data_IF_084920405158
#
_entry.id   IF_084920405158
#
_cell.length_a   1.000
_cell.length_b   1.000
_cell.length_c   1.000
_cell.angle_alpha   90.00
_cell.angle_beta   90.00
_cell.angle_gamma   90.00
#
_symmetry.space_group_name_H-M   'P 1'
#
loop_
_entity.id
_entity.type
_entity.pdbx_description
1 polymer ?
#
# COMPACT_ATOMS: atom_id res chain seq x y z
N UNK A 1 -10.75 26.96 -10.73
CA UNK A 1 -8.93 26.25 -11.02
C UNK A 1 -9.40 25.04 -11.44
N UNK A 2 -8.89 24.61 -12.67
CA UNK A 2 -8.79 22.87 -13.01
C UNK A 2 -8.23 21.87 -12.18
N UNK A 3 -9.05 20.90 -12.36
CA UNK A 3 -8.67 20.34 -11.18
C UNK A 3 -7.07 19.08 -11.57
N UNK A 4 -6.47 18.76 -10.87
CA UNK A 4 -5.50 17.54 -11.09
C UNK A 4 -5.76 16.61 -10.83
N UNK A 5 -5.54 16.06 -11.90
CA UNK A 5 -5.98 14.07 -11.83
C UNK A 5 -4.60 13.39 -11.73
N UNK A 6 -4.27 13.07 -10.37
CA UNK A 6 -2.98 12.50 -9.61
C UNK A 6 -3.40 11.04 -10.19
N UNK A 7 -2.71 10.97 -11.22
CA UNK A 7 -2.96 9.25 -11.83
C UNK A 7 -1.82 8.30 -11.58
N UNK A 8 -1.71 7.42 -11.24
CA UNK A 8 -0.39 6.69 -10.04
C UNK A 8 0.27 5.98 -11.81
N UNK A 9 0.03 6.08 -12.85
CA UNK A 9 0.96 5.29 -14.18
C UNK A 9 2.50 6.07 -13.93
N UNK A 10 1.75 7.59 -13.76
CA UNK A 10 3.34 8.57 -13.99
C UNK A 10 4.33 7.98 -13.34
N UNK A 11 3.58 7.93 -11.68
CA UNK A 11 4.61 8.23 -10.76
C UNK A 11 5.23 6.45 -11.15
N UNK A 12 4.80 5.12 -11.53
CA UNK A 12 4.97 3.70 -10.87
C UNK A 12 6.20 3.64 -12.23
N UNK A 13 6.02 4.44 -13.35
CA UNK A 13 7.37 4.63 -14.45
C UNK A 13 7.90 4.81 -14.25
N UNK A 14 8.56 5.93 -12.97
CA UNK A 14 9.90 6.59 -12.36
C UNK A 14 10.33 5.50 -11.59
N UNK A 15 9.11 4.61 -10.46
CA UNK A 15 10.14 3.63 -9.98
C UNK A 15 10.07 2.25 -10.69
N UNK A 16 9.94 2.40 -11.66
CA UNK A 16 9.81 1.26 -12.97
C UNK A 16 11.14 0.89 -13.41
N UNK A 17 11.79 2.41 -13.87
CA UNK A 17 13.36 2.24 -14.54
C UNK A 17 13.82 2.54 -13.68
N UNK A 18 13.81 3.07 -12.01
CA UNK A 18 15.08 2.65 -11.28
C UNK A 18 14.81 1.20 -10.44
N UNK A 19 13.93 0.64 -10.42
CA UNK A 19 13.63 -1.08 -9.91
C UNK A 19 14.29 -1.96 -11.09
N UNK A 20 14.12 -1.49 -12.34
CA UNK A 20 14.69 -2.80 -13.41
C UNK A 20 16.21 -2.48 -13.71
N UNK A 21 16.88 -0.97 -13.27
CA UNK A 21 18.33 -0.94 -13.31
C UNK A 21 19.17 -1.87 -12.08
N UNK A 22 18.43 -1.12 -10.98
CA UNK A 22 18.38 -2.46 -9.31
C UNK A 22 18.84 -3.65 -10.09
N UNK A 23 17.87 -4.19 -10.26
CA UNK A 23 17.07 -5.99 -10.69
C UNK A 23 18.77 -6.25 -12.09
N UNK A 24 18.38 -5.06 -12.58
CA UNK A 24 19.85 -5.34 -13.66
C UNK A 24 21.26 -5.41 -13.04
N UNK A 25 21.31 -5.13 -12.56
CA UNK A 25 23.03 -4.65 -11.46
C UNK A 25 22.88 -5.67 -10.51
N UNK A 26 21.88 -6.24 -9.63
CA UNK A 26 21.58 -7.66 -8.82
C UNK A 26 22.43 -8.54 -10.23
N UNK A 27 21.59 -8.92 -10.74
CA UNK A 27 21.95 -10.07 -11.98
C UNK A 27 23.35 -10.26 -12.52
N UNK A 28 24.20 -8.90 -12.71
CA UNK A 28 25.33 -8.86 -13.16
C UNK A 28 26.07 -9.51 -11.88
N UNK A 29 25.98 -8.93 -10.93
CA UNK A 29 26.69 -9.85 -9.26
C UNK A 29 26.40 -11.11 -9.32
N UNK A 30 25.67 -12.12 -10.40
CA UNK A 30 24.69 -13.19 -9.95
C UNK A 30 23.51 -13.43 -9.30
N UNK A 31 22.78 -12.50 -8.34
CA UNK A 31 22.21 -12.45 -8.04
C UNK A 31 20.75 -12.34 -8.53
N UNK A 32 19.86 -13.37 -8.46
CA UNK A 32 18.67 -13.47 -8.79
C UNK A 32 17.71 -12.98 -7.99
N UNK A 33 17.04 -11.56 -7.73
CA UNK A 33 16.23 -10.92 -7.46
C UNK A 33 14.75 -11.82 -7.16
N UNK A 34 14.32 -12.77 -6.10
CA UNK A 34 13.02 -13.45 -6.07
C UNK A 34 12.30 -13.27 -5.21
N UNK A 35 11.00 -12.22 -5.67
CA UNK A 35 9.89 -12.82 -4.62
C UNK A 35 9.05 -13.81 -4.27
N UNK A 36 9.12 -14.21 -2.64
CA UNK A 36 8.60 -15.49 -2.48
C UNK A 36 6.67 -14.67 -2.01
N UNK A 37 5.73 -15.16 -2.81
CA UNK A 37 4.70 -15.02 -2.68
C UNK A 37 3.68 -16.36 -2.10
N UNK A 38 3.50 -16.41 -0.91
CA UNK A 38 2.59 -17.49 -0.43
C UNK A 38 0.95 -17.09 -0.10
N UNK A 39 0.40 -17.88 -0.57
CA UNK A 39 -1.16 -17.98 -0.92
C UNK A 39 -1.63 -18.63 -0.36
N UNK A 40 -3.13 -18.73 1.09
CA UNK A 40 -3.62 -19.75 1.62
C UNK A 40 -5.02 -19.65 0.98
N UNK A 41 -5.31 -20.74 0.55
CA UNK A 41 -6.67 -20.53 0.17
C UNK A 41 -7.07 -20.39 -0.97
N UNK A 42 -8.62 -20.37 -1.29
CA UNK A 42 -8.76 -19.93 -2.85
C UNK A 42 -9.30 -18.88 -3.00
N UNK A 43 -9.26 -17.35 -2.56
CA UNK A 43 -9.54 -16.63 -2.68
C UNK A 43 -9.75 -15.79 -4.28
N UNK A 44 -10.49 -15.32 -4.62
CA UNK A 44 -10.13 -14.97 -5.97
C UNK A 44 -9.21 -13.23 -6.21
N UNK A 45 -9.54 -13.05 -5.05
CA UNK A 45 -8.91 -11.78 -4.86
C UNK A 45 -7.45 -11.68 -5.08
N UNK A 46 -7.00 -12.60 -4.20
CA UNK A 46 -5.69 -13.07 -3.61
C UNK A 46 -4.79 -13.54 -5.06
N UNK A 47 -5.76 -14.42 -6.13
CA UNK A 47 -4.94 -15.09 -6.86
C UNK A 47 -5.04 -14.08 -7.90
N UNK A 48 -5.56 -12.95 -8.20
CA UNK A 48 -5.77 -11.85 -9.49
C UNK A 48 -4.74 -11.06 -9.25
N UNK A 49 -4.40 -10.62 -7.77
CA UNK A 49 -3.43 -9.74 -7.65
C UNK A 49 -2.14 -10.67 -7.66
N UNK A 50 -1.39 -12.19 -7.11
CA UNK A 50 -0.70 -12.75 -6.92
C UNK A 50 -0.14 -12.65 -8.68
N UNK A 51 -1.28 -13.10 -9.62
CA UNK A 51 -0.99 -12.76 -10.96
C UNK A 51 -0.32 -11.97 -11.52
N UNK A 52 -1.02 -10.67 -10.97
CA UNK A 52 -0.01 -9.46 -11.32
C UNK A 52 0.94 -9.51 -10.68
N UNK A 53 2.01 -9.35 -9.49
CA UNK A 53 2.86 -9.16 -9.08
C UNK A 53 3.78 -10.68 -9.91
N UNK A 54 3.36 -11.32 -10.06
CA UNK A 54 3.95 -12.64 -10.98
C UNK A 54 4.42 -11.87 -12.05
N UNK A 55 3.69 -11.37 -12.63
CA UNK A 55 3.74 -10.88 -14.63
C UNK A 55 5.02 -9.66 -14.43
N UNK A 56 5.08 -8.57 -13.20
CA UNK A 56 5.07 -7.54 -12.79
C UNK A 56 6.74 -8.04 -12.68
N UNK A 57 7.21 -8.83 -11.58
CA UNK A 57 8.48 -9.14 -11.35
C UNK A 57 9.29 -9.28 -12.28
N UNK A 58 8.58 -10.63 -13.07
CA UNK A 58 9.33 -11.42 -14.56
C UNK A 58 9.14 -10.71 -15.83
N UNK A 59 8.46 -8.76 -15.64
CA UNK A 59 9.04 -7.85 -16.67
C UNK A 59 9.90 -7.11 -16.08
N UNK A 60 10.68 -6.96 -15.09
CA UNK A 60 11.54 -6.36 -14.64
C UNK A 60 12.43 -7.04 -14.76
N UNK A 61 12.83 -8.15 -14.81
CA UNK A 61 14.08 -9.16 -14.71
C UNK A 61 14.35 -10.16 -13.58
N UNK A 62 13.55 -9.97 -12.99
CA UNK A 62 13.13 -10.97 -11.46
C UNK A 62 12.68 -11.91 -11.48
N UNK A 63 12.13 -12.50 -10.68
CA UNK A 63 11.55 -13.97 -10.39
C UNK A 63 10.55 -14.04 -9.50
N UNK A 64 9.66 -14.81 -9.48
CA UNK A 64 8.40 -14.75 -8.53
C UNK A 64 8.63 -16.33 -8.10
N UNK A 65 8.53 -16.82 -6.78
CA UNK A 65 8.08 -18.04 -5.97
C UNK A 65 7.11 -18.02 -5.85
N UNK A 66 6.06 -18.45 -6.49
CA UNK A 66 4.81 -18.94 -5.52
C UNK A 66 4.52 -19.64 -4.41
N UNK A 67 3.98 -20.27 -3.22
CA UNK A 67 3.60 -21.03 -2.66
C UNK A 67 2.05 -21.30 -2.33
N UNK A 68 1.27 -22.28 -2.52
CA UNK A 68 -0.04 -22.25 -2.46
C UNK A 68 -0.09 -23.48 -1.61
N UNK A 69 -1.13 -22.66 -0.81
CA UNK A 69 -1.10 -23.97 0.49
C UNK A 69 -2.69 -23.95 0.84
N UNK A 70 -3.27 -25.01 0.99
CA UNK A 70 -5.02 -25.74 1.12
C UNK A 70 -5.48 -24.57 2.17
N UNK A 71 -6.61 -24.23 1.83
CA UNK A 71 -7.35 -22.99 2.56
C UNK A 71 -7.64 -23.83 4.37
N UNK A 72 -7.30 -25.38 4.35
CA UNK A 72 -7.21 -26.10 5.62
C UNK A 72 -6.03 -25.99 6.34
N UNK A 73 -5.02 -25.63 5.53
CA UNK A 73 -3.55 -25.41 6.19
C UNK A 73 -3.59 -24.77 7.84
N UNK A 74 -2.96 -25.21 8.45
CA UNK A 74 -2.99 -24.65 9.79
C UNK A 74 -2.09 -23.61 10.00
N UNK A 75 -2.21 -22.70 10.92
CA UNK A 75 -1.23 -21.49 11.17
C UNK A 75 0.11 -21.97 11.26
N UNK A 76 0.25 -23.28 12.25
CA UNK A 76 2.01 -23.48 12.09
C UNK A 76 2.66 -23.81 10.82
N UNK A 77 1.69 -24.72 9.80
CA UNK A 77 1.96 -24.90 9.11
C UNK A 77 2.78 -23.83 7.91
N UNK A 78 1.45 -22.63 7.80
CA UNK A 78 1.99 -21.07 7.27
C UNK A 78 2.77 -20.83 7.98
N UNK A 79 3.58 -20.71 8.80
CA UNK A 79 4.30 -20.21 9.81
C UNK A 79 5.58 -20.95 9.51
N UNK A 80 5.87 -22.25 9.31
CA UNK A 80 6.66 -23.07 9.09
C UNK A 80 7.14 -22.78 7.89
N UNK A 81 6.28 -22.73 6.44
CA UNK A 81 6.81 -22.35 5.29
C UNK A 81 7.61 -21.24 5.22
N UNK A 82 7.16 -19.97 5.79
CA UNK A 82 7.79 -18.25 5.60
C UNK A 82 8.43 -18.37 6.92
N UNK A 83 9.15 -19.74 7.90
CA UNK A 83 10.70 -19.77 8.60
C UNK A 83 11.16 -20.13 6.84
N UNK A 84 11.15 -21.82 6.20
CA UNK A 84 11.60 -22.09 5.54
C UNK A 84 12.55 -20.87 4.33
N UNK A 85 11.65 -19.99 3.96
CA UNK A 85 11.49 -18.84 3.31
C UNK A 85 12.49 -17.86 3.78
N UNK A 86 12.44 -17.36 4.91
CA UNK A 86 13.45 -16.78 5.57
C UNK A 86 14.89 -17.42 5.86
N UNK A 87 15.23 -18.32 5.75
CA UNK A 87 16.41 -19.14 5.85
C UNK A 87 16.72 -19.33 4.30
N UNK A 88 15.97 -19.82 3.01
CA UNK A 88 16.22 -19.25 1.85
C UNK A 88 17.18 -18.26 0.99
N UNK A 89 18.65 -18.02 1.11
CA UNK A 89 19.26 -17.09 0.60
C UNK A 89 19.02 -16.89 -0.72
N UNK A 90 18.34 -17.60 -1.76
CA UNK A 90 18.04 -17.04 -3.03
C UNK A 90 16.58 -16.31 -3.07
N UNK A 91 15.90 -16.30 -1.73
CA UNK A 91 14.69 -15.17 -1.59
C UNK A 91 14.76 -14.03 -1.08
N UNK A 92 14.64 -12.96 -1.97
CA UNK A 92 15.03 -11.68 -1.58
C UNK A 92 13.73 -11.21 -0.62
N UNK A 93 12.58 -11.19 -0.87
CA UNK A 93 11.73 -11.20 0.10
C UNK A 93 10.10 -11.93 -0.30
N UNK A 94 9.88 -12.07 1.32
CA UNK A 94 8.23 -12.26 1.42
C UNK A 94 6.76 -11.61 1.37
N UNK A 95 5.96 -12.27 0.50
CA UNK A 95 4.81 -11.96 0.48
C UNK A 95 3.80 -12.83 1.24
N UNK A 96 3.39 -12.95 2.20
CA UNK A 96 1.95 -13.56 2.88
C UNK A 96 0.98 -12.58 2.05
N UNK A 97 0.05 -13.24 1.18
CA UNK A 97 -1.28 -12.57 0.83
C UNK A 97 -2.22 -12.46 1.95
N UNK A 98 -2.79 -11.26 2.04
CA UNK A 98 -3.93 -11.13 3.26
C UNK A 98 -5.29 -11.04 2.32
N UNK A 99 -6.82 -11.50 2.52
CA UNK A 99 -6.70 -11.85 4.09
C UNK A 99 -6.04 -13.06 3.98
N UNK A 100 -5.85 -13.81 5.27
CA UNK A 100 -5.77 -15.12 5.50
C UNK A 100 -7.45 -15.65 5.77
N UNK A 101 -7.41 -17.44 5.49
CA UNK A 101 -8.18 -17.99 6.07
C UNK A 101 -8.72 -17.36 7.94
N UNK A 102 -10.23 -17.46 8.37
CA UNK A 102 -10.24 -17.26 9.37
C UNK A 102 -9.74 -17.80 10.45
N UNK A 103 -9.47 -18.93 10.86
CA UNK A 103 -8.45 -19.60 11.43
C UNK A 103 -6.86 -19.19 11.47
N UNK A 104 -6.41 -18.75 10.97
CA UNK A 104 -5.27 -18.46 10.83
C UNK A 104 -4.63 -16.71 11.24
N UNK A 105 -4.19 -16.36 12.34
CA UNK A 105 -3.73 -15.13 12.57
C UNK A 105 -2.91 -14.00 11.20
N UNK A 106 -3.30 -13.38 11.18
CA UNK A 106 -2.36 -13.11 9.72
C UNK A 106 -1.12 -12.07 10.02
N UNK A 107 -1.63 -11.49 11.62
CA UNK A 107 -0.54 -10.91 12.40
C UNK A 107 0.90 -11.73 13.10
N UNK A 108 0.42 -12.98 13.01
CA UNK A 108 1.21 -14.16 13.59
C UNK A 108 2.33 -14.48 12.46
N UNK A 109 1.33 -14.60 11.33
CA UNK A 109 1.99 -15.11 9.96
C UNK A 109 2.84 -13.48 9.59
N UNK A 110 2.51 -12.52 9.88
CA UNK A 110 3.49 -11.12 9.36
C UNK A 110 4.61 -11.18 10.14
N UNK A 111 4.07 -11.44 11.24
CA UNK A 111 4.94 -11.48 12.45
C UNK A 111 6.14 -12.56 12.24
N UNK A 112 5.88 -13.33 11.33
CA UNK A 112 7.29 -14.94 11.44
C UNK A 112 7.93 -14.18 9.82
N UNK A 113 7.21 -13.65 9.42
CA UNK A 113 8.29 -12.63 8.20
C UNK A 113 9.52 -12.03 8.93
N UNK A 114 10.83 -12.90 8.31
CA UNK A 114 12.25 -11.90 8.42
C UNK A 114 12.28 -10.06 8.41
N UNK A 115 12.93 -9.03 9.11
CA UNK A 115 12.58 -7.94 9.16
C UNK A 115 13.34 -7.55 7.64
N UNK A 116 14.23 -7.85 7.58
CA UNK A 116 15.26 -7.70 6.30
C UNK A 116 14.71 -8.51 4.63
N UNK A 117 13.48 -9.39 4.80
CA UNK A 117 12.31 -9.91 3.82
C UNK A 117 11.04 -9.66 3.79
N UNK A 118 10.62 -8.73 4.14
CA UNK A 118 9.16 -8.41 4.52
C UNK A 118 9.12 -7.21 4.16
N UNK A 119 8.42 -7.20 2.63
CA UNK A 119 8.38 -6.99 1.57
C UNK A 119 6.70 -5.70 1.83
N UNK A 120 6.06 -5.69 2.69
CA UNK A 120 4.74 -4.91 3.00
C UNK A 120 4.90 -4.61 4.20
N UNK A 121 5.95 -4.52 5.08
CA UNK A 121 6.27 -4.34 6.26
C UNK A 121 4.46 -4.70 7.29
N UNK A 122 4.80 -5.72 7.30
CA UNK A 122 3.74 -6.75 8.21
C UNK A 122 4.27 -7.53 9.42
N UNK A 123 5.87 -7.43 9.52
CA UNK A 123 6.53 -7.60 10.74
C UNK A 123 6.48 -6.33 11.95
N UNK A 124 6.38 -6.66 13.05
CA UNK A 124 5.96 -5.44 14.08
C UNK A 124 7.33 -4.86 14.35
N UNK A 125 8.36 -5.21 14.11
CA UNK A 125 9.53 -4.55 13.87
C UNK A 125 9.65 -3.43 13.02
N UNK A 126 9.33 -3.78 11.51
CA UNK A 126 9.61 -2.41 10.74
C UNK A 126 8.17 -1.69 10.77
N UNK A 127 7.27 -2.02 11.67
CA UNK A 127 6.42 -1.54 11.73
C UNK A 127 6.62 -0.25 13.12
N UNK A 128 7.18 -0.94 13.61
CA UNK A 128 7.96 -0.14 15.12
C UNK A 128 8.93 0.85 14.33
N UNK A 129 10.09 0.50 13.77
CA UNK A 129 10.89 1.71 13.07
C UNK A 129 10.21 2.96 12.28
N UNK A 130 8.97 2.70 11.49
CA UNK A 130 7.95 3.22 10.95
C UNK A 130 7.67 4.26 11.51
N UNK A 131 7.09 4.00 12.87
CA UNK A 131 6.02 4.61 14.02
C UNK A 131 7.67 5.57 14.60
N UNK A 132 8.47 5.38 14.90
CA UNK A 132 9.66 5.54 15.65
C UNK A 132 10.41 6.66 14.48
N UNK A 133 10.24 7.08 13.25
CA UNK A 133 10.68 7.77 12.48
C UNK A 133 12.46 6.91 12.13
N UNK A 134 12.47 5.70 12.31
CA UNK A 134 13.93 5.09 11.96
C UNK A 134 14.12 4.81 10.38
N UNK A 135 12.28 4.45 9.93
CA UNK A 135 12.63 3.48 8.98
C UNK A 135 11.26 4.25 7.93
N UNK A 136 11.53 4.66 6.55
CA UNK A 136 10.50 4.82 5.58
C UNK A 136 9.74 3.49 4.75
N UNK A 137 10.20 2.85 5.38
CA UNK A 137 9.89 1.17 4.21
C UNK A 137 8.49 0.87 5.60
N UNK A 138 6.99 1.83 5.04
CA UNK A 138 6.25 1.42 5.50
C UNK A 138 5.45 0.48 4.70
N UNK A 139 4.25 0.05 4.81
CA UNK A 139 3.38 -0.76 4.07
C UNK A 139 3.40 -0.22 2.21
N UNK A 140 2.78 -1.14 1.61
CA UNK A 140 3.46 -0.59 0.12
C UNK A 140 2.52 0.44 -0.22
N UNK A 141 0.89 0.13 -0.11
CA UNK A 141 -0.21 1.49 0.21
C UNK A 141 -0.24 2.58 0.44
N UNK A 142 0.45 2.91 2.30
CA UNK A 142 0.91 4.25 2.21
C UNK A 142 2.13 4.49 1.59
N UNK A 143 2.88 4.02 1.26
CA UNK A 143 4.30 4.54 0.70
C UNK A 143 3.83 5.61 -0.74
N UNK A 144 2.51 4.56 -1.26
CA UNK A 144 1.93 4.85 -2.81
C UNK A 144 1.44 6.41 -2.65
N UNK A 145 0.62 6.32 -1.18
CA UNK A 145 0.24 7.75 -0.92
C UNK A 145 1.45 8.94 -1.33
N UNK A 146 2.05 8.43 0.08
CA UNK A 146 3.64 9.64 -0.26
C UNK A 146 4.10 9.98 -1.76
N UNK A 147 4.22 8.90 -2.29
CA UNK A 147 5.01 9.03 -3.84
C UNK A 147 4.08 9.45 -4.74
N UNK A 148 2.65 9.33 -4.52
CA UNK A 148 1.56 10.67 -5.61
C UNK A 148 2.28 11.63 -4.80
N UNK A 149 1.57 12.11 -3.92
CA UNK A 149 1.72 14.02 -3.29
C UNK A 149 3.06 14.01 -3.61
N UNK A 150 4.40 13.47 -3.41
CA UNK A 150 5.43 13.89 -3.60
C UNK A 150 5.55 14.62 -4.81
N UNK A 151 5.10 13.34 -6.29
CA UNK A 151 5.42 13.63 -7.56
C UNK A 151 4.62 14.94 -7.99
N UNK A 152 3.60 14.96 -7.76
CA UNK A 152 2.87 15.96 -8.20
C UNK A 152 2.65 17.35 -7.21
N UNK A 153 3.98 17.20 -6.56
CA UNK A 153 4.01 18.56 -5.90
C UNK A 153 3.13 19.18 -4.80
N UNK A 154 2.45 18.23 -4.20
CA UNK A 154 1.60 18.51 -2.90
C UNK A 154 2.82 19.03 -1.91
N UNK A 155 2.36 20.17 -1.42
CA UNK A 155 3.16 20.30 -0.10
C UNK A 155 2.61 20.25 1.15
N UNK A 156 3.31 19.56 2.34
CA UNK A 156 2.87 19.13 3.43
C UNK A 156 3.45 19.47 4.44
N UNK A 157 4.14 20.82 4.11
CA UNK A 157 4.57 20.82 5.70
C UNK A 157 3.39 21.89 5.99
N UNK A 158 3.11 21.91 7.44
CA UNK A 158 2.37 22.72 8.05
C UNK A 158 0.87 22.49 7.74
N UNK A 159 0.45 21.44 7.04
CA UNK A 159 -0.86 21.50 5.98
C UNK A 159 -1.25 20.29 7.22
N UNK A 160 -2.76 20.63 7.39
CA UNK A 160 -3.88 19.88 8.00
C UNK A 160 -4.45 18.82 7.30
N UNK A 161 -3.92 17.18 7.63
CA UNK A 161 -4.56 16.54 6.89
C UNK A 161 -5.24 15.24 7.46
N UNK A 162 -6.11 14.51 6.68
CA UNK A 162 -7.27 13.69 7.68
C UNK A 162 -7.01 13.03 7.18
N UNK A 163 -6.81 11.56 7.83
CA UNK A 163 -6.73 10.29 7.40
C UNK A 163 -7.97 9.28 8.42
N UNK A 164 -8.70 8.85 7.59
CA UNK A 164 -9.84 7.90 7.63
C UNK A 164 -9.78 6.93 7.09
N UNK A 165 -9.61 6.45 8.12
CA UNK A 165 -9.51 4.81 8.80
C UNK A 165 -8.24 4.65 9.35
N UNK A 166 -7.90 3.31 10.28
CA UNK A 166 -6.49 3.11 11.34
C UNK A 166 -6.48 1.82 11.17
N UNK A 167 -6.63 1.08 10.11
CA UNK A 167 -5.63 0.19 9.88
C UNK A 167 -4.29 0.13 10.13
N UNK A 168 -3.69 -1.14 10.48
CA UNK A 168 -2.46 -0.96 10.59
C UNK A 168 -1.24 -1.25 9.37
N UNK A 169 -1.85 -1.76 8.01
CA UNK A 169 -1.49 -1.70 6.69
C UNK A 169 -1.95 -0.23 6.25
N UNK A 170 -2.54 1.01 6.03
CA UNK A 170 -2.87 1.68 5.50
C UNK A 170 -3.06 3.08 6.58
N UNK A 171 -4.19 3.08 7.55
CA UNK A 171 -4.59 4.52 8.04
C UNK A 171 -2.97 4.77 9.03
N UNK A 172 -2.39 3.65 9.95
CA UNK A 172 -1.88 4.13 11.11
C UNK A 172 -0.17 4.71 10.38
N UNK A 173 -0.08 3.73 9.48
CA UNK A 173 1.53 4.32 9.13
C UNK A 173 1.36 4.94 7.84
N UNK A 174 0.46 5.46 7.48
CA UNK A 174 0.12 7.27 6.62
C UNK A 174 0.53 8.26 7.51
N UNK A 175 -0.36 8.23 8.26
CA UNK A 175 -0.72 9.00 9.55
C UNK A 175 0.92 9.00 9.88
N UNK A 176 2.11 7.91 10.23
CA UNK A 176 3.13 8.09 10.46
C UNK A 176 4.34 9.14 9.46
N UNK A 177 3.98 8.33 8.30
CA UNK A 177 4.97 9.30 6.96
C UNK A 177 4.31 10.43 6.84
N UNK A 178 2.91 11.00 7.29
CA UNK A 178 2.87 11.94 6.88
C UNK A 178 2.97 13.32 7.95
N UNK A 179 3.24 12.67 9.28
CA UNK A 179 3.69 13.31 10.46
C UNK A 179 4.97 13.52 9.92
N UNK A 180 6.40 12.42 9.69
CA UNK A 180 7.28 12.61 9.41
C UNK A 180 7.70 13.61 8.05
N UNK A 181 6.38 13.95 7.70
CA UNK A 181 6.92 15.40 6.62
C UNK A 181 6.15 16.78 7.23
N UNK A 182 5.93 17.05 8.46
CA UNK A 182 6.04 18.08 9.02
C UNK A 182 3.97 18.05 8.91
N UNK A 183 3.34 17.24 8.59
CA UNK A 183 1.92 17.75 8.90
C UNK A 183 1.69 17.28 9.84
N UNK A 184 0.06 18.35 10.17
CA UNK A 184 -0.68 18.13 11.18
C UNK A 184 -1.91 16.98 10.98
N UNK A 185 -1.36 15.60 11.74
CA UNK A 185 -2.67 14.78 10.99
C UNK A 185 -3.53 14.36 12.32
N UNK A 186 -4.79 14.70 11.86
CA UNK A 186 -6.16 14.12 12.51
C UNK A 186 -6.49 12.65 11.93
N UNK A 187 -6.33 11.69 12.40
CA UNK A 187 -6.88 10.12 12.35
C UNK A 187 -8.38 9.96 12.63
N UNK A 188 -9.41 9.81 12.14
CA UNK A 188 -10.99 9.96 11.98
C UNK A 188 -11.19 8.43 11.67
N UNK A 189 -11.76 7.61 12.35
CA UNK A 189 -12.47 5.98 12.66
C UNK A 189 -13.72 5.97 12.81
N UNK A 190 -15.10 5.01 12.87
CA UNK A 190 -16.05 4.70 13.29
C UNK A 190 -16.66 5.36 14.19
N UNK A 191 -16.04 5.24 14.95
CA UNK A 191 -16.54 6.15 16.33
C UNK A 191 -15.79 8.02 16.11
N UNK A 192 -15.77 8.34 15.26
CA UNK A 192 -15.32 9.64 15.07
C UNK A 192 -16.45 10.42 14.94
N UNK A 193 -16.87 11.61 16.15
CA UNK A 193 -17.91 12.26 15.86
C UNK A 193 -17.71 13.57 14.81
N UNK A 194 -18.98 13.80 14.77
CA UNK A 194 -18.56 15.67 13.81
C UNK A 194 -17.72 15.15 12.39
N UNK A 195 -17.26 13.97 11.74
CA UNK A 195 -16.43 13.88 10.59
C UNK A 195 -16.44 14.60 9.81
N UNK A 196 -17.68 15.35 9.22
CA UNK A 196 -17.60 16.48 8.21
C UNK A 196 -16.93 17.99 8.52
N UNK A 197 -17.56 17.90 9.31
CA UNK A 197 -16.82 19.37 10.15
C UNK A 197 -15.07 19.25 10.55
N UNK A 198 -14.59 18.12 10.57
CA UNK A 198 -12.89 17.92 10.44
C UNK A 198 -12.59 17.91 8.98
N UNK A 199 -13.19 17.07 8.12
CA UNK A 199 -13.15 17.49 6.37
C UNK A 199 -13.05 18.30 5.88
N UNK A 200 -13.94 19.29 6.70
CA UNK A 200 -13.78 20.68 6.21
C UNK A 200 -12.88 21.59 6.13
N UNK A 201 -11.76 21.11 7.87
CA UNK A 201 -10.88 21.62 7.77
C UNK A 201 -9.61 21.45 7.17
N UNK A 202 -9.24 20.20 6.35
CA UNK A 202 -8.85 19.45 6.08
C UNK A 202 -8.11 20.40 4.88
N UNK A 203 -6.64 20.13 4.14
CA UNK A 203 -5.88 20.82 3.05
C UNK A 203 -5.76 19.26 2.15
N UNK A 204 -5.41 17.99 3.15
CA UNK A 204 -5.16 17.19 2.36
C UNK A 204 -6.69 15.86 3.24
N UNK A 205 -6.99 14.94 2.28
CA UNK A 205 -7.94 13.78 2.73
C UNK A 205 -7.05 12.62 2.20
N UNK A 206 -6.59 11.78 3.40
CA UNK A 206 -6.36 10.01 2.55
C UNK A 206 -7.86 9.63 3.10
N UNK A 207 -8.48 8.75 1.98
CA UNK A 207 -9.78 8.35 2.28
C UNK A 207 -9.47 6.50 2.44
N UNK A 208 -9.12 5.76 3.20
CA UNK A 208 -9.16 4.12 3.71
C UNK A 208 -10.01 3.79 4.43
N UNK A 209 -11.07 3.36 4.13
CA UNK A 209 -12.18 3.34 4.84
C UNK A 209 -12.72 1.59 4.39
N UNK A 210 -12.84 1.52 2.98
CA UNK A 210 -13.13 0.24 2.12
C UNK A 210 -15.10 0.24 2.10
N UNK A 211 -15.32 1.24 1.68
CA UNK A 211 -16.72 2.37 2.02
C UNK A 211 -16.98 2.55 0.20
N UNK A 212 -17.75 2.33 -0.75
CA UNK A 212 -17.54 3.26 -2.02
C UNK A 212 -18.42 4.68 -1.37
N UNK A 213 -17.60 5.58 -2.13
CA UNK A 213 -17.97 6.88 -2.13
C UNK A 213 -18.59 7.95 -0.68
N UNK A 214 -17.44 6.73 0.43
CA UNK A 214 -18.32 7.63 1.50
C UNK A 214 -17.72 9.03 2.11
N UNK A 215 -17.19 9.26 1.59
CA UNK A 215 -16.78 10.97 0.81
C UNK A 215 -17.94 11.41 0.34
N UNK A 216 -18.56 12.87 0.80
CA UNK A 216 -19.60 13.56 -0.29
C UNK A 216 -18.97 14.75 -0.21
N UNK A 217 -19.48 15.50 -1.76
CA UNK A 217 -19.40 16.51 -2.16
C UNK A 217 -19.29 18.28 -0.70
N UNK A 218 -20.14 18.09 -0.26
CA UNK A 218 -20.74 18.48 0.88
C UNK A 218 -20.13 18.04 2.46
N UNK A 219 -19.10 17.21 2.34
CA UNK A 219 -17.89 17.14 3.65
C UNK A 219 -17.07 17.75 3.16
N UNK A 220 -16.61 18.42 2.03
CA UNK A 220 -15.03 18.84 2.34
C UNK A 220 -15.08 20.12 1.65
N UNK A 221 -13.96 20.82 1.65
CA UNK A 221 -13.87 22.72 1.58
C UNK A 221 -13.50 22.35 0.09
N UNK A 222 -13.46 23.67 -0.51
CA UNK A 222 -12.99 23.73 -2.48
C UNK A 222 -10.96 24.30 -1.83
N UNK A 223 -10.84 23.58 -3.24
CA UNK A 223 -9.08 23.15 -3.05
C UNK A 223 -8.61 22.30 -2.59
N UNK A 224 -9.01 21.52 -1.94
CA UNK A 224 -8.87 20.09 -1.06
C UNK A 224 -7.98 19.20 -2.11
N UNK A 225 -7.24 18.36 -0.82
CA UNK A 225 -5.96 17.52 -2.21
C UNK A 225 -6.92 16.18 -1.42
N UNK A 226 -7.20 15.23 -2.74
CA UNK A 226 -7.78 13.91 -2.23
C UNK A 226 -7.04 12.62 -2.30
N UNK A 227 -6.59 12.07 -1.70
CA UNK A 227 -6.03 10.47 -1.92
C UNK A 227 -6.70 9.61 -1.62
N UNK A 228 -7.60 9.18 -2.73
CA UNK A 228 -8.77 8.40 -2.76
C UNK A 228 -7.90 6.56 -2.17
N UNK A 229 -8.14 5.60 -1.24
CA UNK A 229 -7.24 4.73 -1.80
C UNK A 229 -8.04 3.10 -1.45
N UNK A 230 -9.81 3.58 -1.37
CA UNK A 230 -10.43 2.68 -1.55
C UNK A 230 -10.73 1.74 -2.88
N UNK A 231 -10.86 0.77 -2.82
CA UNK A 231 -11.52 -0.17 -4.03
C UNK A 231 -12.08 -1.31 -3.69
N UNK A 232 -13.53 -0.55 -4.21
CA UNK A 232 -14.61 -1.34 -4.30
C UNK A 232 -15.00 -1.70 -5.17
N UNK A 233 -15.96 -3.30 -5.00
CA UNK A 233 -16.48 -3.40 -5.89
C UNK A 233 -18.13 -3.57 -6.08
N UNK A 234 -18.42 -2.80 -7.15
CA UNK A 234 -19.98 -2.10 -7.19
C UNK A 234 -20.66 -2.64 -8.19
N UNK A 235 -21.02 -3.52 -8.28
CA UNK A 235 -21.60 -4.41 -9.88
C UNK A 235 -20.24 -4.70 -10.38
N UNK A 236 -20.41 -4.36 -11.47
CA UNK A 236 -19.19 -4.33 -12.60
C UNK A 236 -18.09 -3.24 -12.26
N UNK A 237 -18.29 -2.45 -11.69
CA UNK A 237 -17.11 -1.12 -10.94
C UNK A 237 -16.07 -1.20 -10.12
N UNK A 238 -15.02 -0.70 -10.14
CA UNK A 238 -14.54 -0.22 -9.11
C UNK A 238 -14.68 1.20 -8.57
N UNK A 239 -15.18 1.23 -7.73
CA UNK A 239 -15.28 2.67 -6.99
C UNK A 239 -14.33 3.24 -5.93
N UNK A 240 -13.99 3.97 -5.63
CA UNK A 240 -12.79 4.61 -4.19
C UNK A 240 -14.11 4.84 -3.01
N UNK A 241 -13.30 4.72 -2.23
CA UNK A 241 -14.32 5.60 -0.97
C UNK A 241 -14.15 6.97 -1.04
N UNK A 242 -14.14 7.92 -2.42
CA UNK A 242 -14.48 9.37 -2.22
C UNK A 242 -15.46 9.01 -3.61
N UNK A 243 -16.29 10.23 -3.22
CA UNK A 243 -17.29 10.29 -4.24
C UNK A 243 -16.90 11.18 -5.43
N UNK A 244 -16.89 10.56 -6.75
CA UNK A 244 -15.98 11.04 -8.09
C UNK A 244 -16.72 12.57 -8.20
N UNK A 245 -17.77 13.53 -7.57
CA UNK A 245 -18.17 14.56 -7.70
C UNK A 245 -17.36 15.36 -6.43
N UNK A 246 -16.48 14.85 -6.15
CA UNK A 246 -15.83 15.27 -5.15
C UNK A 246 -14.67 16.18 -5.92
N UNK A 247 -14.24 15.47 -7.06
CA UNK A 247 -13.07 16.12 -7.88
C UNK A 247 -13.66 17.74 -8.51
N UNK A 248 -14.78 17.55 -8.70
CA UNK A 248 -15.39 19.19 -8.98
C UNK A 248 -14.86 20.34 -7.64
N UNK A 249 -14.39 20.09 -6.29
CA UNK A 249 -14.34 21.22 -5.60
C UNK A 249 -12.90 20.88 -5.25
N UNK A 250 -12.03 19.42 -5.78
CA UNK A 250 -10.81 19.30 -5.41
C UNK A 250 -9.51 19.61 -6.26
N UNK A 251 -8.58 20.65 -5.62
CA UNK A 251 -7.55 21.37 -6.43
C UNK A 251 -6.67 19.83 -7.09
N UNK A 252 -6.90 18.66 -6.19
CA UNK A 252 -6.23 17.79 -6.67
C UNK A 252 -6.98 16.39 -6.34
N UNK A 253 -6.80 15.40 -6.94
CA UNK A 253 -7.70 13.90 -6.85
C UNK A 253 -7.34 12.61 -7.24
N UNK A 254 -6.91 11.98 -6.72
CA UNK A 254 -6.52 10.57 -7.43
C UNK A 254 -7.81 9.52 -7.70
N UNK A 255 -7.58 9.12 -9.10
CA UNK A 255 -8.77 8.07 -9.69
C UNK A 255 -8.84 6.77 -9.57
N UNK A 256 -10.42 6.35 -9.05
CA UNK A 256 -10.26 4.97 -8.68
C UNK A 256 -10.98 4.68 -9.70
N UNK A 257 -10.56 3.83 -10.87
CA UNK A 257 -9.06 2.87 -10.74
C UNK A 257 -8.38 3.93 -11.50
N UNK A 258 -6.93 3.81 -10.95
CA UNK A 258 -6.11 4.57 -11.60
C UNK A 258 -5.12 5.35 -11.04
N UNK A 259 -5.51 5.42 -9.30
CA UNK A 259 -4.52 5.90 -8.53
C UNK A 259 -3.51 5.29 -7.98
N UNK A 260 -3.77 5.10 -6.46
CA UNK A 260 -3.02 4.22 -5.50
C UNK A 260 -2.53 3.18 -5.88
N UNK A 261 -3.50 2.35 -6.13
CA UNK A 261 -3.55 1.09 -6.28
C UNK A 261 -2.37 0.84 -7.61
N UNK A 262 -2.45 1.38 -8.52
CA UNK A 262 -1.06 1.25 -9.72
C UNK A 262 -0.30 1.26 -8.63
N UNK A 263 0.16 2.56 -8.14
CA UNK A 263 1.61 2.96 -7.86
C UNK A 263 2.12 1.72 -6.54
N UNK A 264 1.00 0.98 -5.66
CA UNK A 264 1.44 0.06 -4.83
C UNK A 264 1.67 -1.66 -4.70
N UNK A 265 1.61 -1.74 -6.68
CA UNK A 265 2.18 -2.85 -7.08
C UNK A 265 3.62 -2.40 -6.84
N UNK A 266 4.17 -1.38 -7.85
CA UNK A 266 5.53 -1.03 -7.73
C UNK A 266 6.44 -0.78 -6.53
N UNK A 267 5.89 -0.28 -5.41
CA UNK A 267 6.04 0.05 -3.83
C UNK A 267 6.39 -1.59 -3.59
N UNK A 268 6.07 -2.06 -3.88
CA UNK A 268 6.23 -3.57 -3.33
C UNK A 268 7.83 -4.37 -4.40
N UNK A 269 7.80 -4.33 -5.02
CA UNK A 269 8.99 -4.14 -6.61
C UNK A 269 10.16 -3.51 -5.53
N UNK A 270 9.95 -2.06 -5.36
CA UNK A 270 10.70 -0.98 -4.88
C UNK A 270 11.26 -1.85 -3.08
N UNK A 271 10.21 -1.87 -2.52
CA UNK A 271 10.90 -2.59 -1.12
C UNK A 271 11.72 -3.95 -1.14
N UNK A 272 11.17 -5.00 -2.32
CA UNK A 272 12.16 -5.75 -3.04
C UNK A 272 13.91 -5.83 -2.96
N UNK A 273 13.92 -4.74 -3.92
CA UNK A 273 15.00 -4.02 -4.63
C UNK A 273 15.99 -3.48 -3.17
N UNK A 274 15.07 -2.89 -2.20
CA UNK A 274 15.96 -2.00 -1.05
C UNK A 274 17.20 -2.35 -0.30
N UNK A 275 18.01 -3.39 -0.60
CA UNK A 275 18.51 -4.22 0.21
C UNK A 275 20.29 -4.74 -0.81
N UNK A 276 19.41 -4.31 -2.12
CA UNK A 276 20.44 -4.62 -3.14
C UNK A 276 21.95 -4.01 -3.62
#
# INVERSE_FOLDING_TARGET
METILMRGKPVADVYRETITEKIAAAKQRGLLVTLAIVVVGDDPASHVYKGRLVKLIESLGGAAKVIELPGSSSEEDVIGVVKKLNRNRYVTGILPMMPMPKHINGDAVGAAVSPNKDVDCLNPQNSGDVFMGRSKWAACTPRSCMAILEHYGIELDGKNVVVIGRSNVVGKPVAMLLLAKNATVTVCHSHTKELPELLKTADVIVAAVGKACFVKPEMVKEGVVIVDVGINAVGDKLMGDVDPAVAAKASAFTPVPGGVGVVSNMMVMECLTRNL
#
